data_IF_552319137786
#
_entry.id   IF_552319137786
#
_cell.length_a   1.000
_cell.length_b   1.000
_cell.length_c   1.000
_cell.angle_alpha   90.00
_cell.angle_beta   90.00
_cell.angle_gamma   90.00
#
_symmetry.space_group_name_H-M   'P 1'
#
loop_
_entity.id
_entity.type
_entity.pdbx_description
1 polymer ?
#
# COMPACT_ATOMS: atom_id res chain seq x y z
N UNK A 1 -39.75 13.74 3.01
CA UNK A 1 -39.27 12.21 2.75
C UNK A 1 -39.09 11.98 1.59
N UNK A 2 -37.95 11.33 1.70
CA UNK A 2 -36.70 11.10 2.02
C UNK A 2 -35.35 11.67 1.73
N UNK A 3 -34.42 11.66 2.82
CA UNK A 3 -33.46 12.29 2.68
C UNK A 3 -32.56 11.32 2.50
N UNK A 4 -32.13 10.65 1.02
CA UNK A 4 -31.10 10.17 0.11
C UNK A 4 -29.83 11.13 0.71
N UNK A 5 -29.38 10.30 2.01
CA UNK A 5 -28.19 10.82 2.43
C UNK A 5 -26.85 10.10 1.75
N UNK A 6 -26.54 11.16 0.96
CA UNK A 6 -25.11 11.24 -0.19
C UNK A 6 -24.03 10.64 0.68
N UNK A 7 -24.03 9.28 0.97
CA UNK A 7 -22.19 8.75 1.73
C UNK A 7 -22.20 7.72 0.55
N UNK A 8 -21.27 8.70 0.18
CA UNK A 8 -20.09 8.73 -0.81
C UNK A 8 -19.71 7.25 -0.90
N UNK A 9 -20.05 6.81 -2.00
CA UNK A 9 -19.31 5.29 -2.18
C UNK A 9 -18.03 5.33 -2.61
N UNK A 10 -17.53 5.69 -1.36
CA UNK A 10 -15.80 5.43 -1.31
C UNK A 10 -15.30 3.77 -1.91
N UNK A 11 -15.25 3.50 -3.13
CA UNK A 11 -15.00 2.10 -3.41
C UNK A 11 -14.10 1.76 -2.68
N UNK A 12 -14.30 0.92 -1.92
CA UNK A 12 -13.72 0.02 -0.60
C UNK A 12 -12.81 -1.01 -1.96
N UNK A 13 -11.45 -0.43 -1.71
CA UNK A 13 -10.25 -1.09 -2.82
C UNK A 13 -10.10 -1.95 -1.50
N UNK A 14 -10.73 -3.66 -2.20
CA UNK A 14 -10.94 -4.86 -1.34
C UNK A 14 -9.60 -5.58 -1.94
N UNK A 15 -9.07 -5.70 -0.97
CA UNK A 15 -7.45 -6.80 -1.04
C UNK A 15 -6.40 -6.49 -0.35
N UNK A 16 -5.36 -7.42 -1.08
CA UNK A 16 -4.06 -7.18 -0.45
C UNK A 16 -3.05 -6.88 -1.76
N UNK A 17 -2.14 -6.43 -1.23
CA UNK A 17 -0.42 -6.76 -1.92
C UNK A 17 0.36 -6.89 -1.39
N UNK A 18 1.09 -7.65 -2.07
CA UNK A 18 2.98 -8.69 -1.78
C UNK A 18 3.70 -7.69 -1.89
N UNK A 19 4.72 -7.82 -1.31
CA UNK A 19 6.08 -6.58 -1.42
C UNK A 19 6.48 -6.47 -2.99
N UNK A 20 6.41 -7.45 -4.08
CA UNK A 20 7.34 -6.87 -5.21
C UNK A 20 5.79 -6.14 -6.14
N UNK A 21 4.60 -6.09 -5.79
CA UNK A 21 3.21 -5.00 -5.92
C UNK A 21 3.84 -3.49 -5.60
N UNK A 22 4.36 -3.45 -4.40
CA UNK A 22 4.62 -2.36 -3.97
C UNK A 22 5.53 -1.42 -4.16
N UNK A 23 7.17 -2.03 -3.96
CA UNK A 23 8.38 -1.98 -4.75
C UNK A 23 8.74 -2.06 -5.75
N UNK A 24 7.65 -2.86 -6.41
CA UNK A 24 7.98 -3.26 -8.52
C UNK A 24 8.91 -5.17 -8.42
N UNK A 25 8.87 -5.21 -9.48
CA UNK A 25 9.72 -6.25 -9.74
C UNK A 25 10.09 -6.37 -11.31
N UNK A 26 11.32 -5.85 -11.91
CA UNK A 26 11.95 -5.72 -13.31
C UNK A 26 11.73 -6.66 -13.90
N UNK A 27 12.33 -7.94 -12.72
CA UNK A 27 12.56 -9.25 -13.64
C UNK A 27 11.23 -10.18 -13.56
N UNK A 28 10.01 -10.14 -12.95
CA UNK A 28 8.89 -10.35 -13.13
C UNK A 28 8.53 -10.29 -14.66
N UNK A 29 7.77 -11.44 -14.98
CA UNK A 29 7.71 -10.93 -16.73
C UNK A 29 5.60 -11.36 -16.81
N UNK A 30 5.17 -10.77 -16.85
CA UNK A 30 5.45 -9.35 -17.15
C UNK A 30 5.91 -8.36 -16.03
N UNK A 31 7.04 -7.15 -16.26
CA UNK A 31 7.63 -6.26 -15.26
C UNK A 31 6.23 -6.04 -14.60
N UNK A 32 6.60 -6.11 -13.64
CA UNK A 32 5.99 -5.37 -12.13
C UNK A 32 6.37 -3.68 -11.47
N UNK A 33 5.50 -2.90 -12.17
CA UNK A 33 5.21 -1.70 -11.70
C UNK A 33 5.02 -1.17 -10.39
N UNK A 34 6.40 -0.66 -9.78
CA UNK A 34 6.17 -0.39 -8.40
C UNK A 34 5.22 0.68 -8.24
N UNK A 35 4.62 0.56 -6.96
CA UNK A 35 3.50 1.70 -6.70
C UNK A 35 4.25 2.83 -5.36
N UNK A 36 5.65 2.11 -5.03
CA UNK A 36 6.43 2.80 -3.74
C UNK A 36 7.53 2.78 -4.68
N UNK A 37 8.38 3.44 -5.71
CA UNK A 37 9.90 3.26 -6.09
C UNK A 37 11.03 2.74 -5.56
N UNK A 38 10.88 2.31 -4.48
CA UNK A 38 12.27 1.69 -3.18
C UNK A 38 12.39 0.41 -3.03
N UNK A 39 13.44 0.56 -2.40
CA UNK A 39 14.41 -0.39 -2.19
C UNK A 39 13.47 -1.55 -0.86
N UNK A 40 13.75 -2.84 -1.49
CA UNK A 40 12.75 -3.81 -0.12
C UNK A 40 13.85 -3.29 0.93
N UNK A 41 15.37 -3.27 1.24
CA UNK A 41 16.02 -2.77 2.98
C UNK A 41 15.06 -1.62 3.25
N UNK A 42 14.75 -0.33 2.57
CA UNK A 42 14.39 0.64 2.62
C UNK A 42 13.14 0.36 3.38
N UNK A 43 11.82 -0.27 2.34
CA UNK A 43 10.68 -0.20 2.84
C UNK A 43 10.44 -1.56 3.93
N UNK A 44 11.79 -2.31 4.69
CA UNK A 44 11.41 -2.67 5.60
C UNK A 44 12.36 -2.00 7.10
N UNK A 45 13.42 -0.93 6.48
CA UNK A 45 13.45 -0.32 7.72
C UNK A 45 12.55 0.65 7.99
N UNK A 46 11.58 1.49 6.52
CA UNK A 46 10.18 2.41 7.37
C UNK A 46 9.32 1.87 8.02
N UNK A 47 8.93 0.25 7.74
CA UNK A 47 8.37 -0.60 8.75
C UNK A 47 8.75 -0.72 9.83
N UNK A 48 9.87 -0.98 10.53
CA UNK A 48 10.70 -0.88 11.84
C UNK A 48 10.55 0.24 12.70
N UNK A 49 10.92 1.60 11.47
CA UNK A 49 10.35 3.28 12.36
C UNK A 49 9.32 3.25 12.19
N UNK A 50 7.98 2.14 12.12
CA UNK A 50 6.45 2.85 12.04
C UNK A 50 6.22 4.00 11.18
N UNK A 51 7.33 4.14 9.79
CA UNK A 51 6.50 4.90 8.74
C UNK A 51 5.49 4.28 7.59
N UNK A 52 5.86 2.86 7.86
CA UNK A 52 5.10 1.62 6.56
C UNK A 52 4.25 1.31 7.18
N UNK A 53 3.35 0.72 6.77
CA UNK A 53 2.08 -0.56 7.33
C UNK A 53 3.05 -1.48 7.63
N UNK A 54 3.10 -2.05 9.18
CA UNK A 54 3.21 -3.58 9.23
C UNK A 54 2.90 -4.23 7.84
N UNK A 55 2.71 -5.68 7.95
CA UNK A 55 2.66 -6.89 7.36
C UNK A 55 1.98 -7.53 8.09
N UNK A 56 0.39 -8.24 7.45
CA UNK A 56 -0.20 -9.24 7.99
C UNK A 56 0.56 -10.26 7.55
N UNK A 57 1.04 -11.45 8.37
CA UNK A 57 1.49 -12.72 7.85
C UNK A 57 0.46 -13.96 7.46
N UNK A 58 0.62 -14.21 6.14
CA UNK A 58 -0.16 -15.46 6.01
C UNK A 58 0.33 -16.48 6.10
N UNK A 59 1.69 -16.88 6.35
CA UNK A 59 2.25 -17.92 6.44
C UNK A 59 3.94 -17.52 7.26
N UNK A 60 4.70 -18.45 7.29
CA UNK A 60 6.21 -18.51 7.71
C UNK A 60 6.73 -17.36 6.43
N UNK A 61 6.52 -17.63 5.39
CA UNK A 61 7.20 -17.02 4.25
C UNK A 61 6.67 -15.84 3.48
N UNK A 62 4.87 -15.62 3.99
CA UNK A 62 4.13 -15.07 3.46
C UNK A 62 3.60 -13.82 4.10
N UNK A 63 4.12 -12.44 3.60
CA UNK A 63 3.58 -11.19 4.43
C UNK A 63 2.63 -10.46 3.13
N UNK A 64 1.98 -9.89 3.64
CA UNK A 64 0.76 -8.91 2.74
C UNK A 64 0.50 -8.17 3.60
N UNK A 65 0.21 -6.95 2.82
CA UNK A 65 -0.58 -5.27 3.13
C UNK A 65 -1.84 -5.45 2.70
N UNK A 66 -2.56 -4.36 3.38
CA UNK A 66 -3.74 -4.20 2.63
C UNK A 66 -3.51 -3.36 1.89
N UNK A 67 -4.79 -3.54 0.27
CA UNK A 67 -4.60 -2.45 -0.37
C UNK A 67 -4.86 -1.02 0.41
N UNK A 68 -5.83 -0.56 1.29
CA UNK A 68 -6.04 0.35 1.76
C UNK A 68 -5.23 0.84 2.54
N UNK A 69 -4.36 0.28 3.47
CA UNK A 69 -3.34 0.97 3.89
C UNK A 69 -2.35 1.68 3.08
N UNK A 70 -1.92 0.73 2.10
CA UNK A 70 -0.71 0.81 1.26
C UNK A 70 -1.59 2.44 0.23
N UNK A 71 -2.98 2.59 -0.31
CA UNK A 71 -3.14 3.66 -0.67
C UNK A 71 -3.08 4.80 0.16
N UNK A 72 -3.73 4.03 1.59
CA UNK A 72 -3.35 6.09 2.41
C UNK A 72 -2.02 6.35 2.55
N UNK A 73 -0.99 5.24 2.45
CA UNK A 73 0.58 5.55 2.51
C UNK A 73 1.35 6.61 1.62
N UNK A 74 0.45 5.90 0.30
CA UNK A 74 0.51 7.11 -0.74
C UNK A 74 -0.12 8.31 -0.65
N UNK A 75 -1.20 8.57 -0.77
CA UNK A 75 -1.89 9.81 0.06
C UNK A 75 -1.09 10.47 0.71
N UNK A 76 -0.71 10.08 1.59
CA UNK A 76 -0.15 10.68 3.02
C UNK A 76 1.44 11.29 2.18
N UNK A 77 1.64 10.65 1.92
CA UNK A 77 3.54 10.78 1.10
C UNK A 77 2.95 11.94 0.10
N UNK A 78 1.42 12.08 -1.04
CA UNK A 78 1.71 12.81 -2.00
C UNK A 78 0.85 14.81 -1.30
N UNK A 79 0.12 14.06 0.17
CA UNK A 79 -0.46 15.36 0.54
C UNK A 79 0.75 16.14 1.22
N UNK A 80 1.92 15.29 2.46
CA UNK A 80 2.65 16.12 2.76
C UNK A 80 3.43 16.72 1.69
N UNK A 81 3.05 17.53 1.21
CA UNK A 81 3.59 18.59 0.11
C UNK A 81 4.04 19.96 1.32
N UNK A 82 4.90 19.44 1.82
CA UNK A 82 5.95 20.37 2.84
C UNK A 82 6.51 21.40 1.70
N UNK A 83 6.09 22.34 1.64
CA UNK A 83 6.74 24.15 1.10
C UNK A 83 8.13 23.96 0.79
#
# INVERSE_FOLDING_TARGET
>A
MKRVDARSEQSVSKGFYRLPQIIGDRKANPPIEPLLPISRSAFYAGIKKHIYPAPIRLSARVSLWRVEDITRLLEDLGNNKSN
#
